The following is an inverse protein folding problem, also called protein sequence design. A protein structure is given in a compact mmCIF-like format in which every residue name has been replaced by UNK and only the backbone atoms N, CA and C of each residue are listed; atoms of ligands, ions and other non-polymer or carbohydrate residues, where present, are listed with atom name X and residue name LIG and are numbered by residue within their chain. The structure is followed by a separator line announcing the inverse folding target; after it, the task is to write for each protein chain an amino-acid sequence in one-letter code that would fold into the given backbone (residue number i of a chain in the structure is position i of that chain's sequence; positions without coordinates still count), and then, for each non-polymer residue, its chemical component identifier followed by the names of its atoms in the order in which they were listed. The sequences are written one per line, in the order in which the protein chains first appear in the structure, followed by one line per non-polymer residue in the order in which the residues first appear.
data_IF_206955880997
#
_entry.id   IF_206955880997
#
_cell.length_a   1.000
_cell.length_b   1.000
_cell.length_c   1.000
_cell.angle_alpha   90.00
_cell.angle_beta   90.00
_cell.angle_gamma   90.00
#
_symmetry.space_group_name_H-M   'P 1'
#
loop_
_entity.id
_entity.type
_entity.pdbx_description
1 polymer ?
#
# COMPACT_ATOMS: atom_id res chain seq x y z
N UNK A 1 -34.64 -23.23 37.43
CA UNK A 1 -33.35 -23.71 36.89
C UNK A 1 -33.42 -24.23 35.82
N UNK A 2 -32.38 -23.18 35.39
CA UNK A 2 -31.84 -22.59 33.94
C UNK A 2 -30.80 -24.48 33.42
N UNK A 3 -31.47 -24.41 31.78
CA UNK A 3 -30.70 -25.35 31.30
C UNK A 3 -29.71 -25.24 30.69
N UNK A 4 -28.86 -25.80 30.52
CA UNK A 4 -26.85 -25.06 29.99
C UNK A 4 -27.35 -25.41 28.53
N UNK A 5 -26.61 -24.29 27.98
CA UNK A 5 -26.50 -24.48 26.51
C UNK A 5 -25.56 -25.46 26.27
N UNK A 6 -25.35 -26.22 25.26
CA UNK A 6 -24.10 -27.01 25.03
C UNK A 6 -23.48 -26.39 23.96
N UNK A 7 -22.23 -25.95 24.24
CA UNK A 7 -21.01 -25.75 23.32
C UNK A 7 -20.51 -26.43 22.51
N UNK A 8 -20.74 -26.69 20.97
CA UNK A 8 -20.40 -27.54 20.15
C UNK A 8 -19.14 -27.98 20.01
N UNK A 9 -18.81 -29.33 20.14
CA UNK A 9 -17.25 -29.81 20.11
C UNK A 9 -16.94 -30.21 18.61
N UNK A 10 -15.55 -30.08 18.45
CA UNK A 10 -14.88 -30.07 17.48
C UNK A 10 -15.27 -31.44 16.91
N UNK A 11 -15.57 -32.39 17.42
CA UNK A 11 -16.06 -33.61 17.03
C UNK A 11 -17.76 -33.66 16.00
N UNK A 12 -18.51 -32.32 16.32
CA UNK A 12 -19.72 -32.24 15.50
C UNK A 12 -18.99 -31.14 13.96
N UNK A 13 -18.15 -30.54 14.59
CA UNK A 13 -17.76 -29.55 12.96
C UNK A 13 -16.86 -30.98 11.91
N UNK A 14 -16.74 -31.84 12.28
CA UNK A 14 -15.92 -32.98 11.79
C UNK A 14 -16.99 -34.25 10.92
N UNK A 15 -18.03 -34.10 11.37
CA UNK A 15 -19.03 -34.64 11.20
C UNK A 15 -19.81 -34.18 9.81
N UNK A 16 -20.26 -32.78 10.18
CA UNK A 16 -20.75 -32.12 9.03
C UNK A 16 -19.82 -32.36 7.87
N UNK A 17 -18.64 -32.06 7.68
CA UNK A 17 -17.55 -32.30 6.47
C UNK A 17 -18.14 -33.83 6.28
N UNK A 18 -18.39 -34.72 6.77
CA UNK A 18 -17.95 -36.22 6.31
C UNK A 18 -19.47 -36.37 5.45
N UNK A 19 -20.42 -35.47 5.79
CA UNK A 19 -22.04 -35.70 5.39
C UNK A 19 -22.21 -35.33 4.15
N UNK A 20 -21.13 -34.03 3.55
CA UNK A 20 -20.99 -33.83 1.79
C UNK A 20 -20.51 -34.49 1.22
N UNK A 21 -19.85 -35.35 1.23
CA UNK A 21 -18.97 -36.56 0.27
C UNK A 21 -19.79 -37.61 -0.39
N UNK A 22 -20.99 -37.72 -0.25
CA UNK A 22 -21.39 -39.06 -1.33
C UNK A 22 -23.15 -38.40 -1.92
N UNK A 23 -23.35 -37.33 -2.31
CA UNK A 23 -24.64 -37.28 -3.12
C UNK A 23 -24.48 -36.35 -4.18
N UNK A 24 -23.77 -37.09 -5.42
CA UNK A 24 -23.57 -36.51 -6.60
C UNK A 24 -24.45 -37.20 -7.75
N UNK A 25 -26.01 -36.89 -7.35
CA UNK A 25 -27.22 -37.27 -8.76
C UNK A 25 -28.37 -36.13 -8.93
N UNK A 26 -27.90 -35.68 -9.75
CA UNK A 26 -29.70 -35.02 -10.10
C UNK A 26 -30.14 -33.59 -8.96
N UNK A 27 -29.45 -32.52 -9.58
CA UNK A 27 -30.07 -31.08 -9.07
C UNK A 27 -31.29 -30.45 -10.02
N UNK A 28 -32.30 -30.44 -10.15
CA UNK A 28 -33.46 -29.97 -10.84
C UNK A 28 -32.00 -28.36 -11.14
N UNK A 29 -32.30 -28.17 -12.21
CA UNK A 29 -32.10 -26.81 -13.37
C UNK A 29 -32.59 -25.68 -12.37
N UNK A 30 -33.94 -25.35 -11.84
CA UNK A 30 -34.41 -24.61 -11.05
C UNK A 30 -33.91 -23.98 -9.87
N UNK A 31 -32.90 -24.84 -9.58
CA UNK A 31 -32.16 -24.10 -7.88
C UNK A 31 -30.66 -23.96 -8.68
N UNK A 32 -29.92 -23.73 -9.87
CA UNK A 32 -29.31 -22.45 -10.51
C UNK A 32 -29.87 -21.35 -10.25
N UNK A 33 -30.11 -20.82 -8.89
CA UNK A 33 -29.95 -19.51 -8.39
C UNK A 33 -28.59 -18.83 -9.04
N UNK A 34 -28.19 -17.95 -10.05
CA UNK A 34 -27.45 -17.74 -10.74
C UNK A 34 -26.67 -17.30 -8.79
N UNK A 35 -25.11 -18.27 -8.65
CA UNK A 35 -24.57 -17.83 -7.65
C UNK A 35 -24.10 -16.42 -7.89
N UNK A 36 -24.71 -15.71 -6.98
CA UNK A 36 -23.86 -13.72 -6.70
C UNK A 36 -22.43 -14.52 -6.81
N UNK A 37 -21.65 -14.49 -7.88
CA UNK A 37 -20.30 -14.79 -7.83
C UNK A 37 -19.85 -13.87 -6.22
N UNK A 38 -18.77 -14.12 -5.08
CA UNK A 38 -18.39 -13.25 -4.52
C UNK A 38 -18.20 -12.02 -4.82
N UNK A 39 -18.49 -10.91 -4.14
CA UNK A 39 -18.39 -9.70 -4.31
C UNK A 39 -16.68 -8.99 -5.17
N UNK A 40 -16.24 -9.69 -4.20
CA UNK A 40 -14.72 -9.53 -4.35
C UNK A 40 -14.10 -10.08 -6.03
N UNK A 41 -14.58 -11.06 -6.57
CA UNK A 41 -14.62 -11.47 -8.02
C UNK A 41 -14.45 -10.74 -9.27
N UNK A 42 -15.78 -9.66 -9.04
CA UNK A 42 -16.03 -8.34 -9.60
C UNK A 42 -15.55 -7.05 -9.19
N UNK A 43 -14.57 -7.23 -8.91
CA UNK A 43 -13.64 -5.64 -8.33
C UNK A 43 -13.26 -4.93 -9.55
N UNK A 44 -12.98 -5.45 -11.04
CA UNK A 44 -12.37 -5.09 -12.06
C UNK A 44 -13.90 -5.43 -13.00
N UNK A 45 -14.71 -4.04 -13.04
CA UNK A 45 -15.78 -4.04 -14.22
C UNK A 45 -14.86 -3.58 -15.68
N UNK A 46 -14.49 -4.67 -16.41
CA UNK A 46 -14.07 -4.66 -17.98
C UNK A 46 -14.67 -3.70 -18.43
N UNK A 47 -14.21 -2.09 -18.30
CA UNK A 47 -14.36 -1.04 -18.94
C UNK A 47 -13.79 -1.85 -20.90
N UNK A 48 -14.58 -2.45 -21.75
CA UNK A 48 -13.97 -2.38 -22.86
C UNK A 48 -13.65 -1.08 -23.46
N UNK A 49 -12.36 -0.75 -23.45
CA UNK A 49 -11.73 0.87 -23.97
C UNK A 49 -11.84 1.01 -25.71
N UNK A 50 -12.33 1.09 -26.80
CA UNK A 50 -12.26 1.09 -27.65
C UNK A 50 -12.17 2.29 -28.22
N UNK A 51 -11.66 3.34 -28.12
CA UNK A 51 -11.61 4.73 -28.43
C UNK A 51 -9.87 5.30 -27.57
N UNK A 52 -9.28 5.76 -28.03
CA UNK A 52 -7.95 6.74 -27.37
C UNK A 52 -8.09 7.80 -26.44
N UNK A 53 -9.34 8.07 -26.49
CA UNK A 53 -10.06 9.60 -25.47
C UNK A 53 -10.76 8.21 -24.28
N UNK A 54 -10.63 7.13 -24.34
CA UNK A 54 -11.02 6.06 -23.31
C UNK A 54 -10.12 5.89 -22.27
N UNK A 55 -8.64 6.18 -22.42
CA UNK A 55 -7.24 5.55 -22.07
C UNK A 55 -6.65 6.29 -20.88
N UNK A 56 -7.12 6.15 -19.80
CA UNK A 56 -6.16 6.71 -18.53
C UNK A 56 -4.89 6.68 -18.92
N UNK A 57 -4.03 8.00 -18.70
CA UNK A 57 -3.16 8.20 -19.28
C UNK A 57 -2.25 8.03 -17.56
N UNK A 58 -1.02 7.56 -17.43
CA UNK A 58 -0.63 7.92 -16.42
C UNK A 58 1.24 8.36 -16.45
N UNK A 59 1.47 8.82 -15.70
CA UNK A 59 2.72 9.59 -15.25
C UNK A 59 3.15 8.94 -13.77
N UNK A 60 4.43 8.34 -13.90
CA UNK A 60 4.56 7.84 -13.34
C UNK A 60 5.90 8.74 -12.34
N UNK A 61 6.34 8.73 -11.15
CA UNK A 61 7.04 10.20 -10.76
C UNK A 61 7.45 8.91 -9.25
N UNK A 62 8.91 8.73 -9.34
CA UNK A 62 9.50 8.19 -8.81
C UNK A 62 9.75 6.73 -8.89
N UNK A 63 10.29 5.85 -10.05
CA UNK A 63 10.77 4.93 -10.86
C UNK A 63 11.43 3.89 -10.03
N UNK A 64 11.31 3.80 -8.59
CA UNK A 64 12.00 2.62 -8.13
C UNK A 64 10.83 1.55 -8.15
N UNK A 65 11.56 0.08 -7.45
CA UNK A 65 10.64 -1.12 -7.75
C UNK A 65 8.98 -1.45 -7.15
N UNK A 66 8.90 -0.47 -5.99
CA UNK A 66 7.64 0.06 -5.85
C UNK A 66 6.37 0.70 -7.23
N UNK A 67 7.11 1.81 -7.63
CA UNK A 67 6.72 2.30 -8.13
C UNK A 67 6.65 2.01 -9.78
N UNK A 68 7.37 0.58 -10.25
CA UNK A 68 7.90 -0.01 -10.96
C UNK A 68 6.32 -0.90 -11.20
N UNK A 69 6.40 -1.63 -10.04
CA UNK A 69 5.22 -2.63 -9.58
C UNK A 69 4.02 -2.54 -9.98
N UNK A 70 4.10 -1.12 -9.19
CA UNK A 70 2.62 -0.43 -8.89
C UNK A 70 1.96 0.07 -10.46
N UNK A 71 2.88 0.59 -11.83
CA UNK A 71 2.63 0.83 -13.17
C UNK A 71 2.27 -0.48 -13.69
N UNK A 72 2.96 -1.37 -13.65
CA UNK A 72 3.32 -2.82 -14.30
C UNK A 72 1.65 -3.23 -13.80
N UNK A 73 1.43 -3.25 -12.70
CA UNK A 73 -0.11 -3.83 -12.04
C UNK A 73 -1.26 -2.97 -12.22
N UNK A 74 -0.94 -1.35 -13.10
CA UNK A 74 -2.02 -0.67 -13.31
C UNK A 74 -2.01 -1.15 -15.22
N UNK A 75 -0.96 -1.29 -15.76
CA UNK A 75 -1.07 -1.42 -17.15
C UNK A 75 -1.73 -2.90 -17.05
N UNK A 76 -2.05 -3.97 -16.64
CA UNK A 76 -3.03 -4.67 -16.60
C UNK A 76 -4.23 -4.57 -16.75
N UNK A 77 -4.20 -3.29 -16.21
CA UNK A 77 -5.93 -3.01 -16.40
C UNK A 77 -6.49 -2.50 -18.04
N UNK A 78 -6.95 -3.24 -18.93
CA UNK A 78 -7.67 -2.23 -20.10
C UNK A 78 -7.75 -0.75 -20.46
N UNK A 79 -7.52 -0.30 -21.00
CA UNK A 79 -7.62 1.08 -21.17
C UNK A 79 -6.73 2.09 -20.49
N UNK A 80 -5.98 1.41 -19.79
CA UNK A 80 -4.47 1.82 -19.22
C UNK A 80 -3.29 2.51 -20.25
N UNK A 81 -2.55 3.52 -20.01
CA UNK A 81 -1.23 3.62 -20.43
C UNK A 81 -0.32 4.64 -19.75
N UNK A 82 0.75 4.13 -19.70
CA UNK A 82 2.20 5.35 -19.03
C UNK A 82 2.83 5.82 -20.20
N UNK A 83 2.41 7.36 -19.81
CA UNK A 83 3.22 8.16 -21.34
C UNK A 83 4.47 8.80 -20.58
N UNK A 84 4.57 9.11 -19.17
CA UNK A 84 6.07 9.48 -18.88
C UNK A 84 6.06 9.46 -17.25
N UNK A 85 7.57 9.18 -17.04
CA UNK A 85 8.61 8.84 -16.03
C UNK A 85 9.07 10.00 -15.24
N UNK A 86 9.18 9.67 -13.75
CA UNK A 86 10.14 10.73 -13.50
C UNK A 86 10.72 10.04 -12.16
N UNK A 87 12.13 10.25 -12.31
CA UNK A 87 13.34 9.86 -11.41
C UNK A 87 14.44 10.97 -11.28
N UNK A 88 14.99 11.18 -9.96
CA UNK A 88 16.46 11.92 -9.83
C UNK A 88 17.35 11.33 -9.81
N UNK A 89 17.48 9.97 -10.61
CA UNK A 89 18.54 8.87 -10.84
C UNK A 89 18.55 8.49 -12.35
N UNK A 90 19.40 9.11 -13.57
CA UNK A 90 19.76 8.49 -14.80
C UNK A 90 19.31 7.19 -15.00
N UNK A 91 19.83 6.42 -14.17
CA UNK A 91 20.16 4.94 -14.47
C UNK A 91 18.53 4.44 -14.74
N UNK A 92 17.94 4.70 -13.39
CA UNK A 92 16.29 4.67 -13.19
C UNK A 92 15.37 5.21 -14.12
N UNK A 93 15.54 6.25 -15.04
CA UNK A 93 14.55 6.97 -16.40
C UNK A 93 15.34 6.05 -17.79
N UNK A 94 16.58 5.66 -17.79
CA UNK A 94 17.29 4.54 -18.53
C UNK A 94 16.21 3.21 -18.79
N UNK A 95 16.12 2.69 -17.36
CA UNK A 95 15.20 1.67 -17.17
C UNK A 95 13.75 2.05 -17.52
N UNK A 96 13.27 2.67 -16.70
CA UNK A 96 11.78 3.08 -17.56
C UNK A 96 11.81 2.94 -19.03
N UNK A 97 12.62 3.85 -20.07
CA UNK A 97 12.30 3.34 -21.15
C UNK A 97 12.53 1.95 -21.96
N UNK A 98 13.26 1.14 -21.12
CA UNK A 98 14.16 -0.11 -21.49
C UNK A 98 12.79 -0.81 -21.33
N UNK A 99 11.61 -0.38 -20.25
CA UNK A 99 10.62 -1.55 -19.64
C UNK A 99 9.24 -0.81 -21.05
N UNK A 100 9.12 0.70 -21.13
CA UNK A 100 7.93 1.14 -21.65
C UNK A 100 8.33 1.78 -22.84
N UNK A 101 9.74 1.66 -23.45
CA UNK A 101 10.06 2.00 -24.91
C UNK A 101 10.28 3.28 -24.90
N UNK A 102 11.53 4.03 -25.99
CA UNK A 102 12.09 4.67 -26.01
C UNK A 102 11.35 6.73 -26.43
N UNK A 103 10.38 6.45 -26.57
CA UNK A 103 9.06 7.33 -27.11
C UNK A 103 8.34 7.44 -25.73
N UNK A 104 8.89 7.07 -24.34
CA UNK A 104 8.35 7.18 -23.01
C UNK A 104 8.85 8.62 -22.90
N UNK A 105 8.09 9.65 -22.31
CA UNK A 105 8.79 11.23 -21.95
C UNK A 105 9.50 10.88 -20.22
N UNK A 106 10.59 11.25 -20.31
CA UNK A 106 11.50 11.34 -18.84
C UNK A 106 11.88 12.19 -18.77
N UNK A 107 11.82 12.76 -17.00
CA UNK A 107 12.18 13.57 -17.05
C UNK A 107 13.02 13.56 -15.12
N UNK A 108 13.82 14.36 -14.82
CA UNK A 108 14.29 14.73 -13.72
C UNK A 108 13.44 15.22 -12.67
N UNK A 109 12.27 16.41 -13.45
CA UNK A 109 11.60 17.48 -13.04
C UNK A 109 10.30 16.83 -12.85
N UNK A 110 9.69 16.38 -12.02
CA UNK A 110 8.30 15.61 -11.88
C UNK A 110 7.13 17.09 -12.36
N UNK A 111 7.59 18.28 -11.97
CA UNK A 111 6.59 19.75 -12.52
C UNK A 111 6.14 19.72 -13.68
N UNK A 112 7.55 19.15 -14.52
CA UNK A 112 7.06 19.13 -15.91
C UNK A 112 5.94 17.98 -16.44
N UNK A 113 6.27 17.04 -15.67
CA UNK A 113 5.00 16.08 -15.83
C UNK A 113 3.87 16.21 -15.47
N UNK A 114 3.47 17.37 -14.32
CA UNK A 114 2.44 17.69 -14.10
C UNK A 114 1.94 18.56 -14.92
N UNK A 115 2.33 19.40 -15.34
CA UNK A 115 2.37 20.50 -16.33
C UNK A 115 1.59 20.12 -17.55
N UNK A 116 1.69 18.37 -18.33
CA UNK A 116 1.50 17.90 -19.11
C UNK A 116 0.24 17.85 -18.97
N UNK A 117 -0.68 17.91 -20.34
CA UNK A 117 -2.01 18.45 -20.45
C UNK A 117 -3.06 16.85 -20.35
N UNK A 118 -1.99 16.00 -21.38
CA UNK A 118 -2.66 14.76 -21.63
C UNK A 118 -2.23 13.71 -20.27
N UNK A 119 -1.77 14.18 -19.15
CA UNK A 119 -1.51 13.04 -18.18
C UNK A 119 -2.90 13.27 -17.22
N UNK A 120 -3.30 12.46 -16.93
CA UNK A 120 -4.64 12.06 -16.23
C UNK A 120 -4.43 11.66 -14.86
N UNK A 121 -3.61 10.78 -14.40
CA UNK A 121 -3.17 10.02 -13.23
C UNK A 121 -2.01 10.44 -12.86
N UNK A 122 -1.46 10.22 -11.70
CA UNK A 122 -0.05 10.32 -11.24
C UNK A 122 -0.06 8.83 -10.51
N UNK A 123 1.05 8.01 -10.40
CA UNK A 123 1.44 6.88 -9.80
C UNK A 123 2.73 7.72 -8.89
N UNK A 124 2.48 8.29 -7.49
CA UNK A 124 3.72 8.99 -6.41
C UNK A 124 4.24 7.55 -5.95
N UNK A 125 5.50 6.93 -6.34
CA UNK A 125 5.87 5.87 -6.00
C UNK A 125 7.45 6.91 -5.33
N UNK A 126 7.79 8.06 -5.22
CA UNK A 126 8.82 8.23 -4.17
C UNK A 126 9.16 7.99 -2.80
N UNK A 127 10.40 8.51 -2.10
CA UNK A 127 10.35 8.91 -0.89
C UNK A 127 9.23 9.17 0.25
N UNK A 128 9.03 8.77 1.34
CA UNK A 128 7.84 9.26 2.13
C UNK A 128 7.89 10.78 2.53
N UNK A 129 8.86 11.05 2.46
CA UNK A 129 9.35 12.96 2.80
C UNK A 129 8.78 13.74 1.31
N UNK A 130 8.44 13.16 0.39
CA UNK A 130 8.26 13.60 -0.91
C UNK A 130 6.43 13.44 -1.27
N UNK A 131 5.82 12.60 -0.51
CA UNK A 131 4.75 12.26 -0.95
C UNK A 131 3.31 13.12 -0.99
N UNK A 132 4.09 13.51 0.39
CA UNK A 132 2.39 14.96 0.23
C UNK A 132 2.80 16.36 -0.59
N UNK A 133 3.61 16.25 -1.17
CA UNK A 133 4.10 17.41 -1.90
C UNK A 133 3.73 17.57 -2.92
N UNK A 134 4.09 16.15 -3.80
CA UNK A 134 4.31 16.12 -5.24
C UNK A 134 2.78 15.60 -5.05
N UNK A 135 1.61 14.72 -4.64
CA UNK A 135 0.28 14.29 -4.21
C UNK A 135 -0.58 15.72 -4.04
N UNK A 136 -0.13 16.74 -3.48
CA UNK A 136 -0.93 18.25 -3.22
C UNK A 136 -0.35 19.00 -4.72
N UNK A 137 0.67 18.83 -5.42
CA UNK A 137 1.01 19.84 -6.00
C UNK A 137 0.20 18.71 -7.24
N UNK A 138 -0.03 17.48 -8.05
CA UNK A 138 -0.69 16.91 -8.75
C UNK A 138 -1.90 17.19 -8.20
N UNK A 139 -2.57 17.08 -7.52
CA UNK A 139 -4.45 17.94 -7.28
C UNK A 139 -4.36 19.00 -7.89
N UNK A 140 -3.64 19.69 -7.58
CA UNK A 140 -4.20 21.25 -7.88
C UNK A 140 -4.04 21.14 -9.24
N UNK A 141 -3.07 20.52 -9.89
CA UNK A 141 -2.62 20.45 -11.30
C UNK A 141 -4.18 19.42 -12.30
N UNK A 142 -4.53 19.45 -11.53
CA UNK A 142 -5.74 18.08 -11.77
C UNK A 142 -6.05 16.97 -12.08
N UNK A 143 -4.65 16.51 -11.47
CA UNK A 143 -4.27 15.25 -12.29
C UNK A 143 -4.94 14.60 -10.65
N UNK A 144 -5.31 13.38 -10.81
CA UNK A 144 -5.70 11.82 -9.83
C UNK A 144 -4.27 11.64 -9.41
N UNK A 145 -4.15 10.99 -8.31
CA UNK A 145 -3.33 10.36 -7.43
C UNK A 145 -3.50 8.62 -6.99
N UNK A 146 -2.47 8.26 -7.16
CA UNK A 146 -1.95 7.14 -6.30
C UNK A 146 -0.93 7.41 -5.58
N UNK A 147 -1.04 7.49 -4.56
CA UNK A 147 0.47 7.52 -3.81
C UNK A 147 0.42 6.35 -2.60
N UNK A 148 2.22 5.76 -2.73
CA UNK A 148 2.57 4.78 -2.71
C UNK A 148 1.91 4.85 -0.78
N UNK A 149 2.12 3.99 -0.07
CA UNK A 149 2.60 3.70 1.39
C UNK A 149 3.79 3.72 1.53
N UNK A 150 3.88 4.42 3.13
CA UNK A 150 3.17 5.13 3.94
C UNK A 150 2.81 6.39 2.97
N UNK A 151 1.14 6.93 3.43
CA UNK A 151 0.93 8.50 2.72
C UNK A 151 1.61 9.25 2.70
N UNK A 152 1.95 9.35 4.20
CA UNK A 152 3.04 10.71 4.86
C UNK A 152 4.13 10.17 5.53
N UNK A 153 5.35 10.79 5.64
CA UNK A 153 6.50 10.77 6.67
C UNK A 153 6.01 11.31 8.34
N UNK A 154 5.11 12.47 8.37
CA UNK A 154 4.60 12.90 8.92
C UNK A 154 3.08 13.18 9.52
N UNK A 155 2.76 12.93 10.65
CA UNK A 155 0.94 12.26 10.58
C UNK A 155 0.78 14.22 10.29
N UNK A 156 0.96 15.42 10.39
CA UNK A 156 0.31 16.27 10.20
C UNK A 156 0.34 16.50 8.48
N UNK A 157 1.50 16.12 8.28
CA UNK A 157 1.13 16.59 6.19
C UNK A 157 -0.25 16.04 5.70
N UNK A 158 -0.57 14.61 6.96
CA UNK A 158 -1.95 13.92 6.31
C UNK A 158 -3.59 14.89 6.20
N UNK A 159 -2.83 15.94 7.37
CA UNK A 159 -4.88 17.25 7.11
C UNK A 159 -4.37 17.60 5.78
N UNK A 160 -3.52 18.18 5.44
CA UNK A 160 -2.82 18.94 4.18
C UNK A 160 -3.31 17.94 3.05
N UNK A 161 -3.23 17.04 3.01
CA UNK A 161 -3.46 16.17 1.75
C UNK A 161 -5.22 15.90 2.02
N UNK A 162 -5.88 15.56 3.08
CA UNK A 162 -7.32 15.47 3.23
C UNK A 162 -7.81 16.98 2.62
N UNK A 163 -7.69 17.94 3.03
CA UNK A 163 -7.77 19.41 2.64
C UNK A 163 -7.71 19.42 1.30
N UNK A 164 -6.59 19.11 0.51
CA UNK A 164 -6.58 19.27 -0.96
C UNK A 164 -7.22 18.59 -1.61
N UNK A 165 -7.34 17.37 -0.92
CA UNK A 165 -8.24 16.50 -1.92
C UNK A 165 -9.78 17.08 -2.15
N UNK A 166 -10.38 17.06 -0.69
CA UNK A 166 -11.54 17.74 -0.75
C UNK A 166 -11.71 19.32 -1.42
N UNK A 167 -10.88 20.61 -1.46
CA UNK A 167 -10.69 21.11 -2.61
C UNK A 167 -10.88 21.45 -3.61
N UNK A 168 -9.98 20.29 -4.27
CA UNK A 168 -9.85 20.18 -5.65
C UNK A 168 -10.85 18.96 -6.29
N UNK A 169 -11.33 18.10 -5.59
CA UNK A 169 -12.54 16.87 -5.80
C UNK A 169 -11.93 15.93 -6.52
N UNK A 170 -10.24 15.76 -6.54
CA UNK A 170 -9.45 15.11 -7.10
C UNK A 170 -9.46 13.88 -6.17
N UNK A 171 -9.67 12.52 -7.10
CA UNK A 171 -9.35 11.02 -6.27
C UNK A 171 -7.76 11.52 -6.28
N UNK A 172 -7.94 10.61 -4.71
CA UNK A 172 -6.60 10.25 -3.83
C UNK A 172 -6.77 8.76 -3.46
N UNK A 173 -6.06 7.81 -3.88
CA UNK A 173 -6.18 6.63 -3.40
C UNK A 173 -4.67 6.48 -2.42
N UNK A 174 -4.52 5.98 -1.86
CA UNK A 174 -3.10 5.44 -1.28
C UNK A 174 -3.02 3.71 -1.24
N UNK A 175 -2.00 3.49 -1.87
CA UNK A 175 -1.12 2.35 -2.30
C UNK A 175 -1.37 1.32 -1.17
N UNK A 176 -2.31 0.69 -0.17
CA UNK A 176 -2.17 -0.38 0.95
C UNK A 176 -2.54 -1.53 0.29
N UNK A 177 -1.93 -1.77 -0.98
CA UNK A 177 -2.15 -3.39 -1.43
C UNK A 177 -3.30 -4.14 -0.36
N UNK A 178 -2.67 -4.59 0.30
CA UNK A 178 -3.74 -5.75 1.81
C UNK A 178 -4.93 -5.04 1.67
N UNK A 179 -5.44 -3.80 1.49
CA UNK A 179 -6.89 -3.40 1.75
C UNK A 179 -7.58 -3.96 0.40
N UNK A 180 -6.88 -4.32 -0.45
CA UNK A 180 -7.43 -5.33 -2.19
C UNK A 180 -7.29 -6.61 -2.12
N UNK A 181 -7.03 -7.26 -0.85
CA UNK A 181 -6.39 -8.61 -0.72
C UNK A 181 -7.70 -9.43 -0.46
N UNK A 182 -8.02 -10.56 -1.36
CA UNK A 182 -9.22 -11.50 -1.24
C UNK A 182 -9.33 -12.52 0.08
N UNK A 183 -7.63 -12.58 0.48
CA UNK A 183 -7.95 -13.30 1.22
C UNK A 183 -8.71 -12.32 2.87
N UNK A 184 -8.34 -11.33 2.85
CA UNK A 184 -8.58 -10.71 3.87
C UNK A 184 -9.83 -9.69 3.79
N UNK A 185 -10.46 -9.54 2.39
CA UNK A 185 -11.88 -9.85 2.69
C UNK A 185 -12.47 -11.08 3.28
N UNK A 186 -12.07 -11.98 3.10
CA UNK A 186 -12.81 -13.70 3.67
C UNK A 186 -12.82 -13.15 4.61
N UNK A 187 -11.33 -13.00 5.23
CA UNK A 187 -11.09 -12.75 6.60
C UNK A 187 -12.28 -12.07 7.32
N UNK A 188 -12.56 -10.76 6.87
CA UNK A 188 -13.64 -9.97 7.48
C UNK A 188 -15.14 -10.41 7.26
N UNK A 189 -15.34 -11.34 6.12
CA UNK A 189 -16.59 -12.09 5.93
C UNK A 189 -16.92 -12.96 6.92
N UNK A 190 -16.26 -13.92 7.26
CA UNK A 190 -15.87 -14.36 8.67
C UNK A 190 -16.30 -13.98 9.74
N UNK A 191 -15.38 -13.07 10.37
CA UNK A 191 -15.26 -12.27 11.21
C UNK A 191 -16.78 -11.60 11.59
N UNK A 192 -17.32 -10.98 10.19
CA UNK A 192 -19.07 -10.18 10.44
C UNK A 192 -19.63 -11.55 10.58
N UNK A 193 -19.64 -12.84 10.47
CA UNK A 193 -20.24 -13.48 10.04
C UNK A 193 -20.57 -14.17 11.86
N UNK A 194 -19.68 -14.60 12.75
CA UNK A 194 -19.58 -14.71 14.23
C UNK A 194 -18.92 -16.22 14.03
N UNK A 195 -18.05 -16.46 12.79
CA UNK A 195 -17.22 -17.59 12.96
C UNK A 195 -16.68 -18.05 13.66
N UNK A 196 -15.85 -16.96 14.21
CA UNK A 196 -14.64 -16.75 15.21
C UNK A 196 -14.61 -16.09 16.76
N UNK A 197 -16.55 -16.34 16.83
CA UNK A 197 -16.98 -15.47 17.96
C UNK A 197 -16.68 -13.67 18.34
N UNK A 198 -16.37 -13.64 19.47
CA UNK A 198 -16.35 -12.13 19.73
C UNK A 198 -14.78 -12.06 19.76
N UNK A 199 -14.24 -10.58 18.90
CA UNK A 199 -12.96 -10.45 18.91
C UNK A 199 -12.34 -9.70 19.92
N UNK A 200 -11.15 -10.58 20.97
CA UNK A 200 -10.85 -9.89 22.43
C UNK A 200 -9.30 -9.94 21.94
N UNK A 201 -9.09 -10.38 20.83
CA UNK A 201 -7.20 -10.15 21.12
C UNK A 201 -6.85 -10.43 19.51
N UNK A 202 -5.84 -9.64 18.73
CA UNK A 202 -5.39 -9.86 18.04
C UNK A 202 -3.84 -9.45 18.33
N UNK A 203 -2.90 -10.57 17.21
CA UNK A 203 -1.34 -10.65 17.12
C UNK A 203 -1.16 -11.05 15.30
N UNK A 204 -0.32 -9.34 15.00
CA UNK A 204 -0.08 -9.24 14.18
C UNK A 204 1.99 -9.60 14.22
N UNK A 205 2.53 -10.11 13.16
CA UNK A 205 4.26 -9.52 12.96
C UNK A 205 4.47 -9.63 11.24
N UNK A 206 5.37 -9.27 11.49
CA UNK A 206 6.66 -9.22 10.13
C UNK A 206 7.77 -8.86 10.16
N UNK A 207 8.73 -10.27 9.74
CA UNK A 207 9.70 -10.00 9.69
C UNK A 207 10.23 -10.04 8.59
N UNK A 208 11.36 -9.52 8.30
CA UNK A 208 12.17 -9.22 6.79
C UNK A 208 14.07 -8.64 7.74
N UNK A 209 14.36 -10.14 7.83
CA UNK A 209 15.87 -10.16 8.61
C UNK A 209 16.62 -10.38 7.60
N UNK A 210 16.47 -10.64 5.91
CA UNK A 210 17.45 -10.54 4.68
C UNK A 210 18.46 -8.98 4.49
N UNK A 211 19.19 -9.28 3.93
CA UNK A 211 19.85 -8.39 3.78
C UNK A 211 18.81 -7.42 2.78
N UNK A 212 18.10 -7.41 1.67
CA UNK A 212 16.82 -7.43 0.68
C UNK A 212 16.02 -6.89 1.91
N UNK A 213 15.63 -7.29 2.81
CA UNK A 213 14.57 -7.44 3.74
C UNK A 213 14.65 -5.95 4.11
N UNK A 214 15.81 -5.73 4.74
CA UNK A 214 16.56 -4.57 5.55
C UNK A 214 16.62 -3.16 5.01
N UNK A 215 17.02 -3.46 3.55
CA UNK A 215 16.83 -2.21 2.84
C UNK A 215 18.60 -2.12 1.99
N UNK A 216 19.07 -3.19 2.57
CA UNK A 216 20.52 -2.75 2.06
C UNK A 216 20.68 -3.49 0.49
N UNK A 217 20.07 -2.48 -0.31
CA UNK A 217 20.21 -2.91 -2.12
C UNK A 217 22.07 -2.42 -2.59
N UNK A 218 21.88 -3.13 -3.36
CA UNK A 218 23.23 -2.65 -4.10
C UNK A 218 22.72 -1.28 -4.43
N UNK A 219 24.08 -0.60 -4.68
CA UNK A 219 24.09 0.86 -4.79
C UNK A 219 24.92 0.66 -6.04
N UNK A 220 24.15 1.43 -7.28
CA UNK A 220 24.82 1.68 -8.60
C UNK A 220 26.31 1.94 -8.80
N UNK A 221 26.79 1.56 -9.21
CA UNK A 221 28.81 1.91 -9.76
C UNK A 221 28.67 3.43 -10.10
N UNK A 222 27.89 3.75 -11.01
CA UNK A 222 27.76 5.13 -11.61
C UNK A 222 26.95 6.39 -10.42
N UNK A 223 26.38 5.52 -9.47
CA UNK A 223 26.13 6.91 -8.22
C UNK A 223 26.70 7.80 -8.04
N UNK A 224 26.04 8.92 -7.91
CA UNK A 224 27.07 10.17 -7.87
C UNK A 224 26.16 11.37 -8.18
N UNK A 225 26.73 12.77 -7.77
CA UNK A 225 26.04 14.01 -7.79
C UNK A 225 25.63 14.52 -9.28
N UNK A 226 26.45 13.61 -10.50
CA UNK A 226 26.29 14.02 -11.45
C UNK A 226 24.89 13.00 -12.19
N UNK A 227 24.87 11.70 -12.16
CA UNK A 227 23.60 11.13 -12.26
C UNK A 227 22.29 10.92 -11.19
N UNK A 228 23.05 11.98 -10.06
CA UNK A 228 21.69 12.07 -9.09
C UNK A 228 21.39 13.32 -8.66
N UNK A 229 19.97 13.59 -9.05
CA UNK A 229 20.27 15.05 -8.49
C UNK A 229 19.73 15.08 -6.91
N UNK A 230 20.65 15.35 -6.03
CA UNK A 230 20.62 14.99 -4.75
C UNK A 230 20.17 16.18 -4.01
N UNK A 231 20.16 17.51 -4.78
CA UNK A 231 19.40 19.11 -4.13
C UNK A 231 18.11 19.26 -3.84
N UNK A 232 18.08 18.58 -5.56
CA UNK A 232 16.17 18.62 -5.21
C UNK A 232 15.48 16.72 -4.40
N UNK A 233 16.41 16.01 -4.35
CA UNK A 233 16.17 14.90 -3.63
C UNK A 233 15.90 15.60 -1.92
N UNK A 234 16.75 16.07 -1.40
CA UNK A 234 17.09 16.54 -0.56
C UNK A 234 16.09 17.57 0.25
N UNK A 235 15.04 17.94 -1.10
CA UNK A 235 13.95 18.64 -0.79
C UNK A 235 13.80 19.90 0.63
N UNK A 236 13.21 19.66 1.47
CA UNK A 236 13.18 20.34 3.00
C UNK A 236 13.63 19.76 3.76
N UNK A 237 13.77 18.70 3.76
CA UNK A 237 14.82 17.41 4.34
C UNK A 237 16.19 18.32 5.41
N UNK A 238 16.32 18.16 6.01
CA UNK A 238 18.05 18.13 6.34
C UNK A 238 19.11 18.11 5.38
N UNK A 239 19.81 19.53 4.78
CA UNK A 239 20.81 19.69 3.96
C UNK A 239 22.14 18.82 4.57
N UNK A 240 22.45 18.27 3.84
CA UNK A 240 23.59 17.17 3.24
C UNK A 240 24.52 16.84 2.18
N UNK A 241 25.65 16.96 2.68
CA UNK A 241 26.62 15.88 1.49
C UNK A 241 25.98 14.80 1.09
N UNK A 242 26.68 14.54 -0.22
CA UNK A 242 26.20 13.65 -1.20
C UNK A 242 26.42 12.18 -0.54
N UNK A 243 25.49 11.18 -0.11
CA UNK A 243 25.32 10.05 0.40
C UNK A 243 25.02 8.76 -0.42
N UNK A 244 24.78 8.17 -1.10
CA UNK A 244 24.52 7.46 -1.64
C UNK A 244 23.46 6.14 -1.49
N UNK A 245 23.95 5.73 -0.26
CA UNK A 245 23.21 5.18 0.97
C UNK A 245 21.57 5.89 1.27
N UNK A 246 21.86 7.01 1.53
CA UNK A 246 20.89 8.04 2.05
C UNK A 246 19.51 7.75 0.56
N UNK A 247 20.44 8.10 -0.34
CA UNK A 247 19.56 8.13 -1.68
C UNK A 247 18.67 6.93 -1.57
N UNK A 248 19.70 5.67 -2.03
CA UNK A 248 19.41 4.31 -2.44
C UNK A 248 18.41 3.48 -1.37
N UNK A 249 18.75 3.38 -0.22
CA UNK A 249 18.24 3.02 1.63
C UNK A 249 17.77 3.88 2.03
N UNK A 250 17.14 4.78 1.72
CA UNK A 250 16.13 6.64 2.61
C UNK A 250 15.80 5.43 3.62
N UNK A 251 15.04 4.35 3.55
CA UNK A 251 14.40 3.60 4.69
C UNK A 251 15.16 3.46 5.52
N UNK A 252 16.44 3.58 5.73
CA UNK A 252 17.05 3.29 6.84
C UNK A 252 17.03 4.89 7.50
N UNK A 253 17.09 6.09 7.09
CA UNK A 253 16.97 7.43 7.46
C UNK A 253 15.76 8.02 7.86
N UNK A 254 15.38 8.09 9.65
CA UNK A 254 14.81 9.32 9.74
C UNK A 254 14.19 10.89 8.60
N UNK A 255 15.28 11.19 7.78
CA UNK A 255 15.02 12.65 7.20
C UNK A 255 14.26 12.08 5.79
N UNK A 256 13.92 10.75 5.44
CA UNK A 256 13.37 10.83 4.61
C UNK A 256 12.38 9.16 4.40
N UNK A 257 12.10 8.72 5.13
CA UNK A 257 11.63 7.72 5.48
C UNK A 257 11.26 7.34 7.39
N UNK A 258 10.10 6.97 7.12
CA UNK A 258 9.46 6.50 8.32
C UNK A 258 10.24 4.91 9.21
N UNK A 259 10.86 4.11 8.34
CA UNK A 259 11.56 3.03 8.59
C UNK A 259 10.51 1.69 8.57
N UNK A 260 10.50 0.88 9.94
CA UNK A 260 9.84 -0.21 9.84
C UNK A 260 8.95 -0.02 10.25
N UNK A 261 8.55 0.88 10.83
CA UNK A 261 6.65 1.81 11.53
C UNK A 261 5.79 1.76 10.11
N UNK A 262 6.42 3.20 9.30
CA UNK A 262 5.62 3.05 7.70
C UNK A 262 5.80 2.52 6.76
N UNK A 263 6.78 1.61 6.23
CA UNK A 263 7.22 0.77 5.69
C UNK A 263 6.69 -1.09 6.00
N UNK A 264 6.21 -1.33 7.03
CA UNK A 264 5.95 -2.66 7.21
C UNK A 264 4.67 -2.92 8.06
N UNK A 265 4.81 -2.25 8.97
CA UNK A 265 3.78 -2.02 10.27
C UNK A 265 2.41 -1.54 9.87
N UNK A 266 2.40 -0.52 8.85
CA UNK A 266 1.11 -0.30 7.79
C UNK A 266 0.53 -1.57 7.54
N UNK A 267 0.99 -2.65 6.90
CA UNK A 267 0.24 -3.73 6.12
C UNK A 267 -0.05 -4.61 7.22
N UNK A 268 -0.04 -4.28 8.17
CA UNK A 268 -0.42 -5.44 9.28
C UNK A 268 -1.89 -4.36 9.82
N UNK A 269 -1.41 -3.20 10.27
CA UNK A 269 -2.63 -2.31 10.10
C UNK A 269 -3.64 -2.55 9.25
N UNK A 270 -3.20 -2.42 8.03
CA UNK A 270 -4.49 -2.28 7.10
C UNK A 270 -4.95 -3.66 6.87
N UNK A 271 -4.34 -4.72 7.22
CA UNK A 271 -4.84 -5.96 7.44
C UNK A 271 -6.03 -5.76 8.49
N UNK A 272 -5.62 -5.63 9.92
CA UNK A 272 -6.64 -5.65 10.83
C UNK A 272 -7.95 -4.80 10.67
N UNK A 273 -7.81 -3.61 10.46
CA UNK A 273 -8.72 -2.77 10.08
C UNK A 273 -9.48 -3.41 8.95
N UNK A 274 -8.90 -3.42 8.07
CA UNK A 274 -10.23 -3.79 6.75
C UNK A 274 -10.40 -5.07 7.04
N UNK A 275 -10.27 -6.24 7.91
CA UNK A 275 -11.00 -7.15 8.85
C UNK A 275 -11.95 -6.77 9.84
N UNK A 276 -12.08 -5.88 10.87
CA UNK A 276 -12.41 -5.38 11.74
C UNK A 276 -13.20 -4.57 11.54
N UNK A 277 -12.81 -3.51 10.88
CA UNK A 277 -13.37 -2.29 10.29
C UNK A 277 -13.39 -0.99 11.37
N UNK A 278 -12.32 -1.33 12.12
CA UNK A 278 -11.73 -0.38 13.38
C UNK A 278 -11.10 0.67 11.92
N UNK A 279 -11.17 1.92 12.74
CA UNK A 279 -10.64 3.21 12.40
C UNK A 279 -9.34 3.92 13.54
N UNK A 280 -8.97 2.49 14.41
CA UNK A 280 -7.47 3.42 15.13
C UNK A 280 -7.69 2.89 16.47
N UNK A 281 -6.68 2.90 17.11
CA UNK A 281 -6.31 2.70 18.52
C UNK A 281 -6.50 3.78 19.07
N UNK A 282 -6.79 4.19 20.05
CA UNK A 282 -7.10 4.61 21.19
C UNK A 282 -5.93 5.09 22.14
N UNK A 283 -5.11 3.86 22.17
CA UNK A 283 -3.60 4.22 22.93
C UNK A 283 -2.84 3.22 22.41
N UNK A 284 -1.16 3.82 21.68
CA UNK A 284 -0.32 2.67 22.01
C UNK A 284 1.26 2.94 22.62
N UNK A 285 1.17 1.57 23.18
CA UNK A 285 2.62 1.67 23.57
C UNK A 285 3.92 0.85 22.90
N UNK A 286 4.75 1.71 22.36
CA UNK A 286 5.85 1.21 21.28
C UNK A 286 7.46 0.75 21.75
N UNK A 287 7.82 0.02 21.68
CA UNK A 287 9.51 -0.06 21.83
C UNK A 287 10.23 -0.60 21.00
N UNK A 288 11.62 -0.33 20.81
CA UNK A 288 12.40 -0.72 19.81
C UNK A 288 13.88 -0.35 19.87
N UNK A 289 14.60 -0.74 18.37
CA UNK A 289 15.58 -0.32 18.32
C UNK A 289 16.88 -0.61 17.65
N UNK A 290 17.99 -0.26 17.65
CA UNK A 290 18.82 -1.25 16.96
C UNK A 290 19.22 -2.29 17.75
N UNK A 291 19.28 -3.02 17.47
CA UNK A 291 19.81 -4.44 17.81
C UNK A 291 20.85 -5.03 16.73
N UNK A 292 20.21 -5.35 15.80
CA UNK A 292 21.22 -6.30 14.48
C UNK A 292 22.22 -5.64 13.60
N UNK A 293 21.25 -4.65 12.57
CA UNK A 293 22.35 -4.14 11.88
C UNK A 293 22.96 -2.57 12.68
N UNK A 294 24.32 -2.70 12.38
CA UNK A 294 25.49 -1.67 12.66
C UNK A 294 26.37 -0.82 11.16
N UNK A 295 24.86 -0.83 10.50
CA UNK A 295 24.83 0.26 9.29
C UNK A 295 24.96 1.53 8.98
N UNK A 296 24.94 1.99 10.39
CA UNK A 296 24.83 3.41 10.66
C UNK A 296 23.28 4.34 9.81
N UNK A 297 22.20 3.03 9.99
CA UNK A 297 20.79 4.07 10.14
C UNK A 297 20.16 4.11 11.04
N UNK A 298 19.34 4.96 11.43
CA UNK A 298 19.02 6.08 12.66
C UNK A 298 17.43 5.30 12.91
N UNK A 299 17.16 4.69 12.30
CA UNK A 299 15.76 3.88 12.50
C UNK A 299 15.91 2.57 13.23
N UNK A 300 15.11 2.00 13.94
CA UNK A 300 14.73 1.09 14.83
C UNK A 300 14.80 -0.15 13.83
N UNK A 301 15.88 -1.37 13.97
CA UNK A 301 15.69 -2.53 13.27
C UNK A 301 14.62 -3.57 13.72
N UNK A 302 14.03 -3.42 15.20
CA UNK A 302 13.36 -3.78 15.79
C UNK A 302 12.30 -3.15 16.49
N UNK A 303 10.90 -3.25 16.13
CA UNK A 303 9.74 -2.71 16.69
C UNK A 303 8.90 -3.40 17.19
N UNK A 304 8.14 -3.19 18.55
CA UNK A 304 7.78 -3.86 19.40
C UNK A 304 6.36 -2.68 20.04
N UNK A 305 4.97 -3.18 19.33
CA UNK A 305 4.25 -2.07 19.93
C UNK A 305 2.92 -3.28 20.68
N UNK A 306 1.85 -2.68 21.48
CA UNK A 306 0.78 -3.02 22.01
C UNK A 306 -0.04 -2.08 21.71
N UNK A 307 -1.05 -2.34 20.86
CA UNK A 307 -2.17 -1.12 20.71
C UNK A 307 -3.84 -1.52 21.19
N UNK A 308 -4.39 -0.26 21.89
CA UNK A 308 -5.61 -0.54 22.78
C UNK A 308 -6.84 -0.08 21.69
N UNK A 309 -7.33 -0.90 21.42
CA UNK A 309 -8.80 -0.65 20.86
C UNK A 309 -9.67 -0.47 21.67
N UNK A 310 -10.41 0.71 21.46
CA UNK A 310 -11.64 0.95 21.95
C UNK A 310 -13.31 -0.21 21.59
N UNK A 311 -13.66 -0.04 22.08
CA UNK A 311 -15.68 -0.47 21.54
C UNK A 311 -15.67 0.61 20.40
N UNK A 312 -16.31 -0.18 19.47
CA UNK A 312 -17.01 0.73 18.33
C UNK A 312 -18.57 -0.16 18.27
N UNK A 313 -19.47 0.76 16.72
CA UNK A 313 -20.23 0.33 16.66
C UNK A 313 -19.56 -1.52 15.21
N UNK A 314 -18.65 -1.31 15.15
CA UNK A 314 -18.04 -2.31 14.23
C UNK A 314 -17.35 -3.50 15.14
N UNK A 315 -16.65 -3.31 16.10
CA UNK A 315 -15.97 -3.93 16.96
C UNK A 315 -16.21 -3.80 18.23
N UNK A 316 -16.08 -5.22 19.12
CA UNK A 316 -15.82 -5.02 20.35
C UNK A 316 -14.20 -4.45 20.69
N UNK A 317 -14.29 -3.63 22.22
CA UNK A 317 -13.07 -3.62 22.67
C UNK A 317 -11.97 -4.79 22.83
N UNK A 318 -10.73 -4.58 22.38
CA UNK A 318 -9.04 -5.50 21.60
C UNK A 318 -8.27 -5.38 21.92
N UNK A 319 -7.08 -5.79 22.45
CA UNK A 319 -5.73 -5.12 22.33
C UNK A 319 -5.46 -6.15 21.20
N UNK A 320 -4.00 -5.43 20.52
CA UNK A 320 -3.75 -5.94 19.36
C UNK A 320 -1.69 -5.77 19.51
N UNK A 321 -1.02 -6.58 19.36
CA UNK A 321 0.08 -6.91 19.99
C UNK A 321 1.24 -7.15 18.60
#
# INVERSE_FOLDING_TARGET
MENPEQVPSRRSFLKTLGLAGTAAAAVPSSLAQAGTAPMYLNLVKSHSSTAANDKVRIGLIGTGGMGIGDTETALMVEGTEIIAACDLYDGRLRRAKELWGDGLFTTRDYRQVLERSDVDVIINGTTDHWHEKISTDAMRKGKHVYCEKPMVQKVEDGHTLIKVQKETGKVFQVGSQFASSIIIAKARELLKAGDIGELVFAEAQYDRHSAMGAWQYSIPPDASPQTVDWDTYLGTAKKREWDPKRFFRWRNYQDYGTGVAGDLYVHLLTTLHTITGSKGPNRVYASGGLRFWKDGRDVPDIHLAIFDYPKTAEHPEFNLT
#
